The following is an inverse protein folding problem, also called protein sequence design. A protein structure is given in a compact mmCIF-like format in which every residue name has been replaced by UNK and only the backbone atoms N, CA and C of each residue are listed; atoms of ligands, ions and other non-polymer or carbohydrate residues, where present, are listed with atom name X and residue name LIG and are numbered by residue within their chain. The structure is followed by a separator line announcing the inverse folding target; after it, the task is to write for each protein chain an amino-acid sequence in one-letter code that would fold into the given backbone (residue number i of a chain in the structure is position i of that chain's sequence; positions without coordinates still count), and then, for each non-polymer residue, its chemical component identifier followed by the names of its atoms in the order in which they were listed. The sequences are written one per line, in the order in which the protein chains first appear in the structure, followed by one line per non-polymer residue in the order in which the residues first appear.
data_IF_019388157422
#
_entry.id   IF_019388157422
#
_cell.length_a   1.000
_cell.length_b   1.000
_cell.length_c   1.000
_cell.angle_alpha   90.00
_cell.angle_beta   90.00
_cell.angle_gamma   90.00
#
_symmetry.space_group_name_H-M   'P 1'
#
loop_
_entity.id
_entity.type
_entity.pdbx_description
1 polymer ?
#
# COMPACT_ATOMS: atom_id res chain seq x y z
N UNK A 1 -20.33 -11.31 2.19
CA UNK A 1 -19.49 -10.73 1.30
C UNK A 1 -19.50 -10.64 0.07
N UNK A 2 -19.87 -10.25 -1.01
CA UNK A 2 -19.88 -10.46 -2.50
C UNK A 2 -18.58 -11.15 -2.90
N UNK A 3 -19.43 -12.24 -3.69
CA UNK A 3 -17.51 -13.20 -4.78
C UNK A 3 -18.00 -12.11 -5.72
N UNK A 4 -16.79 -11.59 -6.87
CA UNK A 4 -16.70 -11.06 -7.66
C UNK A 4 -15.74 -12.21 -8.32
N UNK A 5 -16.35 -12.23 -9.92
CA UNK A 5 -16.00 -12.68 -10.67
C UNK A 5 -15.55 -11.85 -12.34
N UNK A 6 -14.68 -11.62 -12.84
CA UNK A 6 -14.55 -10.79 -13.74
C UNK A 6 -14.21 -11.04 -15.20
N UNK A 7 -13.96 -10.57 -16.26
CA UNK A 7 -13.47 -11.20 -17.51
C UNK A 7 -13.10 -10.15 -18.00
N UNK A 8 -12.19 -10.18 -18.85
CA UNK A 8 -12.02 -8.91 -19.82
C UNK A 8 -11.24 -9.86 -21.32
N UNK A 9 -11.35 -8.41 -21.87
CA UNK A 9 -11.70 -8.60 -23.49
C UNK A 9 -10.21 -9.38 -24.18
N UNK A 10 -9.08 -9.15 -23.10
CA UNK A 10 -7.74 -9.73 -23.52
C UNK A 10 -7.88 -11.32 -23.19
N UNK A 11 -8.67 -11.87 -22.43
CA UNK A 11 -8.91 -13.15 -21.70
C UNK A 11 -8.63 -13.40 -20.69
N UNK A 12 -7.73 -12.15 -19.61
CA UNK A 12 -7.47 -12.16 -18.28
C UNK A 12 -8.93 -12.75 -17.73
N UNK A 13 -8.85 -12.84 -16.23
CA UNK A 13 -9.75 -12.91 -15.50
C UNK A 13 -9.24 -12.51 -13.77
N UNK A 14 -10.18 -11.76 -13.18
CA UNK A 14 -9.82 -11.69 -12.05
C UNK A 14 -11.43 -12.18 -10.98
N UNK A 15 -10.97 -13.06 -9.79
CA UNK A 15 -12.10 -13.36 -9.22
C UNK A 15 -11.48 -13.83 -7.82
N UNK A 16 -12.56 -12.82 -6.96
CA UNK A 16 -12.46 -12.48 -5.47
C UNK A 16 -13.33 -13.16 -4.99
N UNK A 17 -12.73 -14.68 -4.16
CA UNK A 17 -13.49 -15.08 -3.20
C UNK A 17 -13.07 -15.39 -1.88
N UNK A 18 -14.29 -14.93 -0.53
CA UNK A 18 -13.61 -15.50 0.53
C UNK A 18 -12.57 -14.86 1.54
N UNK A 19 -11.88 -13.24 0.70
CA UNK A 19 -10.76 -12.62 1.19
C UNK A 19 -9.75 -12.85 0.25
N UNK A 20 -9.71 -13.88 -0.34
CA UNK A 20 -9.00 -14.19 -1.13
C UNK A 20 -8.75 -13.75 -2.76
N UNK A 21 -7.82 -13.08 -3.49
CA UNK A 21 -7.99 -12.68 -5.08
C UNK A 21 -7.16 -13.74 -5.95
N UNK A 22 -7.35 -13.84 -7.17
CA UNK A 22 -6.49 -14.57 -7.99
C UNK A 22 -7.20 -13.94 -9.37
N UNK A 23 -5.52 -13.61 -9.93
CA UNK A 23 -5.56 -13.32 -11.39
C UNK A 23 -5.34 -14.47 -12.14
N UNK A 24 -5.76 -14.41 -13.34
CA UNK A 24 -6.04 -15.31 -14.19
C UNK A 24 -5.42 -14.96 -15.52
N UNK A 25 -4.76 -15.32 -16.51
CA UNK A 25 -4.70 -15.34 -18.00
C UNK A 25 -5.47 -15.89 -18.83
N UNK A 26 -5.85 -16.13 -19.85
CA UNK A 26 -6.72 -16.06 -21.08
C UNK A 26 -6.55 -17.56 -21.07
N UNK A 27 -5.73 -18.11 -20.40
CA UNK A 27 -5.54 -19.73 -20.31
C UNK A 27 -5.98 -20.25 -19.35
N UNK A 28 -6.59 -19.50 -17.99
CA UNK A 28 -7.07 -19.80 -17.11
C UNK A 28 -5.57 -20.21 -15.95
N UNK A 29 -4.49 -19.76 -16.01
CA UNK A 29 -3.38 -20.08 -15.33
C UNK A 29 -2.94 -18.70 -14.69
N UNK A 30 -2.81 -18.90 -13.16
CA UNK A 30 -2.28 -17.99 -12.45
C UNK A 30 -1.31 -17.35 -12.27
N UNK A 31 -1.50 -15.71 -12.22
CA UNK A 31 -0.30 -15.05 -12.96
C UNK A 31 0.76 -15.17 -11.26
N UNK A 32 0.02 -15.25 -10.35
CA UNK A 32 0.78 -15.47 -9.30
C UNK A 32 -0.10 -16.80 -8.00
N UNK A 33 0.44 -16.88 -6.99
CA UNK A 33 -0.07 -17.82 -6.14
C UNK A 33 -1.58 -17.60 -5.71
N UNK A 34 -2.45 -18.10 -5.56
CA UNK A 34 -3.76 -17.72 -4.96
C UNK A 34 -3.75 -17.27 -3.65
N UNK A 35 -3.84 -16.23 -3.37
CA UNK A 35 -3.25 -15.28 -1.95
C UNK A 35 -4.60 -14.22 -1.55
N UNK A 36 -4.12 -13.92 0.02
CA UNK A 36 -5.11 -12.59 0.84
C UNK A 36 -5.47 -11.75 -0.29
N UNK A 37 -6.20 -11.04 -0.52
CA UNK A 37 -5.96 -9.46 -0.73
C UNK A 37 -5.36 -8.46 -0.29
N UNK A 38 -4.91 -8.98 0.90
CA UNK A 38 -3.46 -8.12 1.72
C UNK A 38 -2.49 -8.49 1.16
N UNK A 39 -2.30 -9.52 0.45
CA UNK A 39 -0.92 -9.36 -0.03
C UNK A 39 -0.62 -8.90 -1.58
N UNK A 40 -1.56 -8.18 -2.38
CA UNK A 40 -1.54 -7.69 -3.45
C UNK A 40 -1.57 -6.35 -3.06
N UNK A 41 -0.56 -5.73 -4.10
CA UNK A 41 -0.47 -4.45 -4.36
C UNK A 41 -1.57 -3.79 -4.86
N UNK A 42 -2.39 -2.43 -4.87
CA UNK A 42 -3.18 -2.03 -5.88
C UNK A 42 -1.95 -0.90 -6.05
N UNK A 43 -1.79 -0.74 -7.14
CA UNK A 43 -0.77 0.56 -8.08
C UNK A 43 -1.60 1.50 -8.56
N UNK A 44 -2.72 1.43 -9.61
CA UNK A 44 -3.37 2.26 -9.96
C UNK A 44 -4.78 2.01 -10.27
N UNK A 45 -5.77 3.00 -10.15
CA UNK A 45 -6.57 2.99 -10.38
C UNK A 45 -7.60 4.06 -10.83
N UNK A 46 -7.91 4.50 -12.09
CA UNK A 46 -9.09 5.40 -12.59
C UNK A 46 -10.21 4.82 -13.32
N UNK A 47 -11.36 5.99 -12.94
CA UNK A 47 -12.65 5.60 -13.61
C UNK A 47 -12.93 6.88 -14.32
N UNK A 48 -12.91 6.73 -15.79
CA UNK A 48 -13.68 7.56 -16.50
C UNK A 48 -14.98 7.27 -17.15
N UNK A 49 -15.75 8.31 -17.64
CA UNK A 49 -16.81 8.13 -18.64
C UNK A 49 -16.91 6.88 -19.39
N UNK A 50 -15.69 6.67 -20.27
CA UNK A 50 -15.69 5.46 -21.37
C UNK A 50 -15.71 4.47 -20.49
N UNK A 51 -14.41 4.67 -19.52
CA UNK A 51 -13.43 3.29 -18.86
C UNK A 51 -13.21 3.26 -17.58
N UNK A 52 -13.18 2.10 -16.54
CA UNK A 52 -12.16 1.99 -15.66
C UNK A 52 -11.30 1.21 -15.57
N UNK A 53 -9.98 1.41 -14.83
CA UNK A 53 -8.27 0.77 -15.47
C UNK A 53 -8.15 0.66 -14.03
N UNK A 54 -7.53 -0.99 -13.81
CA UNK A 54 -6.67 -0.74 -12.37
C UNK A 54 -5.40 -1.51 -12.81
N UNK A 55 -4.51 -1.17 -11.98
CA UNK A 55 -3.50 -1.86 -12.47
C UNK A 55 -3.05 -2.63 -10.47
N UNK A 56 -2.65 -3.88 -10.76
CA UNK A 56 -2.87 -4.80 -9.63
C UNK A 56 -0.80 -5.36 -9.74
N UNK A 57 -0.51 -5.54 -8.30
CA UNK A 57 0.95 -6.40 -8.83
C UNK A 57 0.64 -7.02 -7.32
N UNK A 58 1.59 -8.07 -7.42
CA UNK A 58 1.89 -8.72 -6.03
C UNK A 58 3.60 -9.24 -6.17
N UNK A 59 3.73 -9.46 -4.76
CA UNK A 59 5.29 -9.21 -4.55
C UNK A 59 5.96 -11.12 -5.31
N UNK A 60 4.71 -11.98 -5.94
CA UNK A 60 4.77 -13.23 -6.39
C UNK A 60 4.74 -12.89 -7.96
N UNK A 61 4.32 -11.93 -8.39
CA UNK A 61 4.19 -11.28 -9.63
C UNK A 61 5.30 -10.91 -10.18
N UNK A 62 5.64 -11.72 -11.57
CA UNK A 62 6.77 -11.27 -12.60
C UNK A 62 6.85 -9.57 -12.77
N UNK A 63 5.67 -9.72 -13.36
CA UNK A 63 5.38 -8.17 -13.79
C UNK A 63 3.69 -7.74 -13.27
N UNK A 64 3.45 -6.83 -13.14
CA UNK A 64 2.25 -5.98 -12.78
C UNK A 64 1.13 -6.52 -13.93
N UNK A 65 -0.23 -6.37 -13.85
CA UNK A 65 -1.00 -6.52 -14.45
C UNK A 65 -1.86 -5.17 -14.74
N UNK A 66 -2.23 -4.76 -15.58
CA UNK A 66 -3.67 -3.71 -15.71
C UNK A 66 -4.25 -4.36 -16.48
N UNK A 67 -5.82 -4.57 -16.27
CA UNK A 67 -6.57 -4.43 -16.64
C UNK A 67 -7.64 -2.93 -16.89
N UNK A 68 -8.92 -3.44 -18.29
CA UNK A 68 -9.02 -2.16 -18.51
C UNK A 68 -10.43 -2.89 -18.78
N UNK A 69 -11.93 -2.06 -18.07
CA UNK A 69 -13.20 -2.72 -18.41
C UNK A 69 -13.70 -0.90 -19.05
N UNK A 70 -14.44 -1.35 -20.33
CA UNK A 70 -15.79 -0.50 -21.08
C UNK A 70 -16.93 -0.03 -19.87
N UNK A 71 -17.04 1.06 -19.75
CA UNK A 71 -17.90 1.26 -19.17
C UNK A 71 -19.54 0.91 -19.24
N UNK A 72 -20.27 0.94 -20.45
CA UNK A 72 -20.75 -0.03 -20.71
C UNK A 72 -20.90 -1.43 -20.41
N UNK A 73 -19.74 -2.09 -19.62
CA UNK A 73 -19.97 -3.44 -19.33
C UNK A 73 -20.55 -4.23 -18.42
N UNK A 74 -21.13 -5.14 -18.40
CA UNK A 74 -22.11 -5.45 -17.85
C UNK A 74 -21.68 -5.57 -15.87
N UNK A 75 -20.26 -6.23 -15.65
CA UNK A 75 -19.28 -6.14 -14.96
C UNK A 75 -18.90 -4.38 -13.92
N UNK A 76 -19.20 -3.72 -14.77
CA UNK A 76 -18.83 -2.23 -14.21
C UNK A 76 -19.09 -1.77 -12.76
N UNK A 77 -20.17 -2.09 -12.09
CA UNK A 77 -20.21 -2.70 -10.72
C UNK A 77 -19.59 -2.98 -10.05
N UNK A 78 -19.28 -4.32 -10.15
CA UNK A 78 -18.54 -5.37 -9.71
C UNK A 78 -16.93 -5.08 -9.95
N UNK A 79 -16.58 -4.52 -10.76
CA UNK A 79 -15.15 -3.87 -10.99
C UNK A 79 -15.11 -2.71 -9.70
N UNK A 80 -15.89 -1.65 -9.83
CA UNK A 80 -16.30 -1.14 -8.83
C UNK A 80 -15.96 -1.32 -7.52
N UNK A 81 -16.78 -2.15 -7.25
CA UNK A 81 -16.97 -2.87 -5.86
C UNK A 81 -15.34 -3.48 -5.67
N UNK A 82 -14.77 -4.57 -6.83
CA UNK A 82 -13.29 -4.96 -6.44
C UNK A 82 -12.34 -3.77 -5.89
N UNK A 83 -12.48 -2.38 -6.60
CA UNK A 83 -11.99 -1.45 -6.47
C UNK A 83 -11.88 -1.31 -4.82
N UNK A 84 -13.49 -0.66 -4.44
CA UNK A 84 -13.17 -0.92 -2.86
C UNK A 84 -12.86 -1.45 -2.08
N UNK A 85 -12.65 -2.73 -2.73
CA UNK A 85 -12.43 -3.82 -1.52
C UNK A 85 -10.95 -3.89 -1.34
N UNK A 86 -10.12 -3.69 -2.33
CA UNK A 86 -8.80 -3.80 -2.79
C UNK A 86 -8.09 -2.01 -2.11
N UNK A 87 -8.62 -1.10 -2.03
CA UNK A 87 -8.44 -0.35 -1.49
C UNK A 87 -8.21 -0.06 -0.07
N UNK A 88 -9.04 -0.20 0.39
CA UNK A 88 -9.50 -1.40 2.06
C UNK A 88 -8.62 -2.00 2.82
N UNK A 89 -8.37 -3.24 2.15
CA UNK A 89 -7.78 -4.56 2.30
C UNK A 89 -6.04 -4.32 2.19
N UNK A 90 -6.23 -4.19 0.66
CA UNK A 90 -4.51 -4.12 -0.07
C UNK A 90 -3.49 -3.51 0.42
N UNK A 91 -2.43 -4.17 0.02
CA UNK A 91 -1.23 -2.75 0.63
C UNK A 91 -1.08 -1.15 -0.36
N UNK A 92 -1.06 -0.34 -0.57
CA UNK A 92 -1.03 0.75 -1.29
C UNK A 92 0.41 1.29 -1.64
N UNK A 93 0.99 0.97 -2.74
CA UNK A 93 2.59 1.82 -2.60
C UNK A 93 2.43 3.06 -3.74
N UNK A 94 1.88 3.96 -2.95
CA UNK A 94 1.78 5.29 -4.06
C UNK A 94 2.86 5.54 -5.12
N UNK A 95 4.62 5.51 -4.12
CA UNK A 95 5.55 5.95 -4.32
C UNK A 95 6.01 4.78 -5.94
N UNK A 96 5.94 3.51 -5.72
CA UNK A 96 6.31 2.91 -6.80
C UNK A 96 5.08 3.02 -7.95
N UNK A 97 3.91 3.03 -7.28
CA UNK A 97 2.37 3.40 -8.81
C UNK A 97 3.15 4.68 -9.75
N UNK A 98 3.80 5.33 -9.22
CA UNK A 98 3.96 6.61 -10.13
C UNK A 98 5.07 6.04 -10.70
N UNK A 99 6.12 5.19 -10.62
CA UNK A 99 7.12 5.28 -11.67
C UNK A 99 6.72 3.77 -12.58
N UNK A 100 5.98 2.79 -11.91
CA UNK A 100 5.70 2.33 -12.58
C UNK A 100 4.24 2.32 -13.51
N UNK A 101 3.47 3.75 -13.64
CA UNK A 101 2.27 4.22 -14.13
C UNK A 101 3.25 4.94 -15.57
N UNK A 102 4.27 5.13 -14.98
CA UNK A 102 4.79 6.16 -16.61
C UNK A 102 5.56 4.90 -17.39
N UNK A 103 5.80 3.75 -17.02
CA UNK A 103 6.27 2.72 -17.77
C UNK A 103 4.79 2.05 -18.81
N UNK A 104 3.95 2.36 -17.99
CA UNK A 104 2.89 1.70 -18.73
C UNK A 104 1.99 3.06 -19.62
N UNK A 105 2.71 3.58 -19.99
CA UNK A 105 1.77 5.06 -20.43
C UNK A 105 0.81 5.81 -19.74
N UNK A 106 0.74 5.54 -18.19
CA UNK A 106 -0.96 5.70 -17.73
C UNK A 106 -0.95 7.39 -17.79
N UNK A 107 -1.77 7.95 -18.56
CA UNK A 107 -2.04 9.44 -18.10
C UNK A 107 -2.46 9.97 -16.80
N UNK A 108 -1.75 9.92 -15.80
CA UNK A 108 -2.22 10.58 -15.07
C UNK A 108 -1.75 11.87 -14.42
N UNK A 109 -2.79 12.80 -13.79
CA UNK A 109 -2.47 14.07 -13.62
C UNK A 109 -1.85 14.30 -12.17
N UNK A 110 -0.42 14.67 -12.57
CA UNK A 110 0.50 14.61 -11.26
C UNK A 110 -0.07 15.91 -10.58
N UNK A 111 -0.45 15.55 -8.72
CA UNK A 111 -0.74 16.58 -7.96
C UNK A 111 0.35 17.17 -7.98
N UNK A 112 0.70 18.61 -8.39
CA UNK A 112 1.59 19.60 -8.44
C UNK A 112 1.47 20.07 -6.53
N UNK A 113 2.07 19.76 -5.65
CA UNK A 113 1.98 20.88 -4.67
C UNK A 113 3.06 21.74 -4.44
N UNK A 114 2.27 23.14 -5.23
CA UNK A 114 3.35 24.24 -4.92
C UNK A 114 3.51 24.81 -3.54
N UNK A 115 4.88 24.80 -3.52
CA UNK A 115 5.76 25.15 -2.47
C UNK A 115 5.72 26.34 -1.93
N UNK A 116 4.95 27.45 -2.53
CA UNK A 116 5.29 29.09 -2.14
C UNK A 116 3.90 29.98 -1.17
N UNK A 117 4.47 29.93 -0.10
CA UNK A 117 3.62 31.31 0.85
C UNK A 117 2.91 31.06 1.36
N UNK A 118 2.66 30.76 3.13
CA UNK A 118 1.77 31.58 4.13
C UNK A 118 2.80 32.45 4.00
N UNK A 119 2.03 33.58 5.08
CA UNK A 119 1.55 34.82 5.61
C UNK A 119 0.28 35.53 5.55
N UNK A 120 0.06 35.87 6.64
CA UNK A 120 -0.44 36.20 7.69
C UNK A 120 -2.29 36.48 8.04
N UNK A 121 -2.90 36.09 8.64
CA UNK A 121 -3.82 36.65 9.83
C UNK A 121 -4.61 36.25 10.61
N UNK A 122 -4.05 35.17 11.52
CA UNK A 122 -4.64 34.76 12.66
C UNK A 122 -5.58 36.23 13.65
N UNK A 123 -7.07 35.51 13.67
CA UNK A 123 -7.61 37.13 14.00
C UNK A 123 -8.95 36.00 13.59
N UNK A 124 -9.54 34.78 13.90
CA UNK A 124 -10.76 34.29 13.23
C UNK A 124 -9.59 33.74 12.23
N UNK A 125 -9.56 32.32 12.00
CA UNK A 125 -8.37 31.19 10.83
C UNK A 125 -7.07 31.98 11.30
N UNK A 126 -6.20 31.00 10.96
CA UNK A 126 -4.90 30.90 11.26
C UNK A 126 -5.07 30.69 12.18
N UNK A 127 -4.09 28.96 12.98
CA UNK A 127 -2.87 28.29 12.56
C UNK A 127 -1.23 29.01 12.73
N UNK A 128 -1.27 28.73 14.31
CA UNK A 128 0.31 29.20 14.97
C UNK A 128 1.37 27.40 14.48
N UNK A 129 1.76 27.74 13.54
CA UNK A 129 3.19 26.57 13.21
C UNK A 129 4.21 26.81 13.84
N UNK A 130 3.95 25.78 14.58
CA UNK A 130 5.02 25.29 15.52
C UNK A 130 5.49 24.17 14.74
N UNK A 131 7.06 24.32 14.51
CA UNK A 131 7.75 23.43 13.50
C UNK A 131 7.55 22.12 14.06
N UNK A 132 6.95 21.19 13.81
CA UNK A 132 6.67 20.04 14.19
C UNK A 132 6.59 18.75 12.41
N UNK A 133 7.46 17.77 12.78
CA UNK A 133 7.22 16.77 11.67
C UNK A 133 6.32 15.87 12.70
N UNK A 134 5.21 16.18 12.53
CA UNK A 134 3.94 15.46 13.16
C UNK A 134 3.77 14.42 12.25
N UNK A 135 4.48 13.62 12.40
CA UNK A 135 3.47 12.14 11.40
C UNK A 135 1.96 12.44 11.63
N UNK A 136 1.51 11.72 10.32
CA UNK A 136 0.24 11.85 9.55
C UNK A 136 -0.11 10.39 9.37
N UNK A 137 -1.05 10.22 9.52
CA UNK A 137 -1.40 8.61 9.40
C UNK A 137 -2.18 8.83 7.55
N UNK A 138 -0.63 8.11 6.69
CA UNK A 138 -1.30 8.10 5.11
C UNK A 138 -2.78 7.35 5.07
N UNK A 139 -3.76 6.66 5.51
CA UNK A 139 -5.17 6.94 4.95
C UNK A 139 -6.21 8.09 5.65
N UNK A 140 -5.69 8.67 6.37
CA UNK A 140 -7.05 9.73 6.87
C UNK A 140 -6.34 11.20 6.74
N UNK A 141 -4.65 11.20 6.88
CA UNK A 141 -4.06 12.88 6.81
C UNK A 141 -4.15 13.07 8.70
N UNK A 142 -4.98 12.21 9.59
CA UNK A 142 -4.84 12.53 10.76
C UNK A 142 -3.62 12.80 11.61
N UNK A 143 -3.60 13.34 12.39
CA UNK A 143 -2.17 13.50 13.29
C UNK A 143 -2.09 12.30 14.67
N UNK A 144 -3.40 12.03 15.05
CA UNK A 144 -3.74 11.13 15.96
C UNK A 144 -3.06 9.68 15.83
N UNK A 145 -1.97 9.38 16.03
CA UNK A 145 -1.10 8.04 15.87
C UNK A 145 -1.02 7.41 17.54
N UNK A 146 -0.84 6.53 17.27
CA UNK A 146 0.01 5.49 18.19
C UNK A 146 1.00 4.68 18.21
N UNK A 147 2.24 4.96 18.52
CA UNK A 147 3.17 3.77 17.97
C UNK A 147 3.71 3.15 19.51
N UNK A 148 3.44 1.79 19.01
CA UNK A 148 4.30 0.57 19.45
C UNK A 148 5.08 0.20 19.24
N UNK A 149 6.50 0.41 19.98
CA UNK A 149 7.77 -0.31 20.01
C UNK A 149 7.16 -1.45 20.17
N UNK A 150 7.58 -2.76 19.28
CA UNK A 150 7.81 -3.94 19.81
C UNK A 150 9.07 -3.84 20.52
N UNK A 151 9.10 -3.69 21.96
CA UNK A 151 10.72 -3.69 22.66
C UNK A 151 10.92 -5.45 21.92
N UNK A 152 12.12 -4.62 21.97
CA UNK A 152 13.77 -6.16 22.21
C UNK A 152 13.25 -7.02 23.90
N UNK A 153 12.61 -7.89 23.26
CA UNK A 153 13.01 -9.14 24.87
C UNK A 153 14.56 -8.17 25.72
N UNK A 154 14.76 -8.03 26.62
CA UNK A 154 16.15 -7.53 27.42
C UNK A 154 16.59 -9.22 27.97
N UNK A 155 15.75 -10.11 27.90
CA UNK A 155 16.01 -11.43 27.90
C UNK A 155 17.07 -12.39 26.57
N UNK A 156 17.42 -12.08 26.28
CA UNK A 156 17.98 -12.95 24.90
C UNK A 156 19.58 -11.90 24.33
N UNK A 157 19.65 -11.03 25.37
CA UNK A 157 21.51 -10.67 25.28
C UNK A 157 22.92 -11.13 26.37
N UNK A 158 22.29 -12.43 27.03
CA UNK A 158 23.10 -12.92 27.95
C UNK A 158 23.31 -14.38 27.40
N UNK A 159 23.39 -14.66 26.83
CA UNK A 159 23.67 -16.41 26.33
C UNK A 159 24.89 -15.76 25.20
N UNK A 160 25.74 -15.46 25.27
CA UNK A 160 26.93 -15.67 24.12
C UNK A 160 28.27 -14.90 24.33
N UNK A 161 28.34 -14.51 25.70
CA UNK A 161 29.96 -13.50 25.82
C UNK A 161 30.58 -14.39 26.65
N UNK A 162 30.41 -15.76 26.95
CA UNK A 162 30.89 -16.37 28.02
C UNK A 162 31.92 -17.83 27.04
N UNK A 163 31.32 -17.76 25.93
CA UNK A 163 31.46 -18.79 25.32
C UNK A 163 32.98 -18.99 24.43
N UNK A 164 33.42 -17.73 23.90
CA UNK A 164 35.09 -17.61 23.39
C UNK A 164 35.74 -17.01 24.16
N UNK A 165 36.31 -17.42 25.05
CA UNK A 165 37.68 -15.99 24.80
C UNK A 165 38.69 -16.02 23.88
N UNK A 166 38.92 -14.84 24.25
CA UNK A 166 40.39 -14.32 23.42
C UNK A 166 40.31 -14.17 22.05
N UNK A 167 39.41 -13.08 21.41
CA UNK A 167 40.43 -11.69 20.95
C UNK A 167 39.55 -10.60 21.36
N UNK A 168 40.15 -9.56 21.37
CA UNK A 168 39.88 -8.01 21.47
C UNK A 168 39.67 -7.10 20.48
N UNK A 169 38.58 -6.80 20.04
CA UNK A 169 38.55 -6.16 18.55
C UNK A 169 38.33 -6.49 17.37
N UNK A 170 36.80 -7.08 16.75
CA UNK A 170 36.47 -6.98 15.97
C UNK A 170 35.21 -6.60 15.96
N UNK A 171 34.12 -5.35 15.24
CA UNK A 171 32.83 -5.60 15.15
C UNK A 171 32.03 -5.65 15.58
N UNK A 172 31.49 -3.76 16.55
CA UNK A 172 30.15 -3.55 16.80
C UNK A 172 29.66 -3.64 15.67
N UNK A 173 28.59 -4.36 14.87
CA UNK A 173 27.82 -4.14 13.88
C UNK A 173 26.75 -4.44 14.01
N UNK A 174 26.05 -3.49 14.51
CA UNK A 174 24.51 -3.28 14.72
C UNK A 174 23.70 -3.59 13.54
N UNK A 175 22.61 -4.54 13.45
CA UNK A 175 21.67 -5.17 13.09
C UNK A 175 20.55 -6.12 13.21
N UNK A 176 20.04 -4.91 14.42
CA UNK A 176 18.94 -5.52 14.38
C UNK A 176 17.99 -4.30 14.89
N UNK A 177 16.67 -4.27 13.50
CA UNK A 177 15.88 -3.34 13.22
C UNK A 177 14.73 -2.67 13.97
N UNK A 178 14.60 -1.97 14.91
CA UNK A 178 13.62 -1.67 15.65
C UNK A 178 12.54 -1.41 14.57
N UNK A 179 11.64 -2.32 14.33
CA UNK A 179 10.23 -2.21 13.71
C UNK A 179 9.40 -1.47 14.66
N UNK A 180 8.89 -0.37 14.34
CA UNK A 180 7.98 0.75 14.97
C UNK A 180 6.94 0.57 13.79
N UNK A 181 5.80 0.18 15.16
CA UNK A 181 4.62 -0.23 14.45
C UNK A 181 3.71 1.16 14.88
N UNK A 182 3.20 2.03 13.84
CA UNK A 182 2.22 3.20 14.26
C UNK A 182 0.88 2.52 14.01
N UNK A 183 0.11 2.92 14.60
CA UNK A 183 -1.67 2.99 14.34
C UNK A 183 -2.14 4.38 14.87
N UNK A 184 -2.96 4.36 13.43
CA UNK A 184 -3.46 5.26 13.23
C UNK A 184 -5.02 5.43 14.57
N UNK A 185 -5.25 6.42 15.24
CA UNK A 185 -6.86 6.39 16.20
C UNK A 185 -7.83 6.59 15.54
N UNK A 186 -7.71 7.55 14.27
CA UNK A 186 -8.84 8.03 13.83
C UNK A 186 -9.14 7.16 12.48
N UNK A 187 -8.50 6.27 12.14
CA UNK A 187 -8.74 5.32 10.91
C UNK A 187 -9.01 3.52 11.13
N UNK A 188 -7.89 3.66 12.50
CA UNK A 188 -7.12 1.98 12.95
C UNK A 188 -5.86 2.00 11.41
N UNK A 189 -5.59 2.23 10.72
CA UNK A 189 -4.51 2.07 9.80
C UNK A 189 -3.26 2.20 10.21
N UNK A 190 -2.79 0.50 10.56
CA UNK A 190 -1.53 0.60 11.14
C UNK A 190 0.11 0.12 10.15
N UNK A 191 0.71 0.84 10.56
CA UNK A 191 1.91 1.09 9.75
C UNK A 191 2.98 1.00 10.01
N UNK A 192 4.31 0.48 9.65
CA UNK A 192 5.35 0.43 10.06
C UNK A 192 6.43 1.37 9.79
N UNK A 193 7.54 1.87 10.87
CA UNK A 193 8.11 3.12 9.81
C UNK A 193 9.41 2.45 10.32
#
# INVERSE_FOLDING_TARGET
MKDISLSFENGDSIHYRYGQLELRDKRNFGYCPYDKIEDYILIYWEQTQDKSIIVIGNTHMKKTKKYVLSSDNAHYDDFAALYNIMRDKSRCDIQNSIIEAENYKISYKPIIIDKSEKSFMEGQKDVHEVRDNKAKCPRCGSTSLSANKKGFGVGKATIGTLAFGLVPGLLIGSVGSKMVEVTCLNCGKRFKI
#
